data_IF_296347249136
#
_entry.id   IF_296347249136
#
_cell.length_a   1.000
_cell.length_b   1.000
_cell.length_c   1.000
_cell.angle_alpha   90.00
_cell.angle_beta   90.00
_cell.angle_gamma   90.00
#
_symmetry.space_group_name_H-M   'P 1'
#
loop_
_entity.id
_entity.type
_entity.pdbx_description
1 polymer ?
#
# COMPACT_ATOMS: atom_id res chain seq x y z
N UNK A 1 8.31 -18.26 -13.90
CA UNK A 1 6.97 -17.54 -13.70
C UNK A 1 7.44 -15.88 -13.29
N UNK A 2 8.53 -15.19 -14.76
CA UNK A 2 9.15 -14.17 -14.03
C UNK A 2 7.76 -12.76 -13.89
N UNK A 3 7.28 -12.84 -12.56
CA UNK A 3 6.28 -11.64 -12.25
C UNK A 3 7.21 -10.47 -11.72
N UNK A 4 7.89 -9.66 -12.31
CA UNK A 4 8.54 -7.91 -12.81
C UNK A 4 7.38 -7.57 -13.03
N UNK A 5 6.37 -6.86 -12.20
CA UNK A 5 5.37 -6.08 -12.26
C UNK A 5 5.98 -4.93 -12.42
N UNK A 6 7.04 -4.10 -12.98
CA UNK A 6 6.79 -2.76 -14.09
C UNK A 6 6.87 -1.53 -13.52
N UNK A 7 6.73 -1.33 -12.52
CA UNK A 7 6.58 0.16 -11.67
C UNK A 7 7.24 1.04 -11.15
N UNK A 8 8.00 0.16 -10.32
CA UNK A 8 9.57 0.45 -9.57
C UNK A 8 10.47 0.81 -10.35
N UNK A 9 10.83 1.37 -11.15
CA UNK A 9 12.00 2.15 -11.75
C UNK A 9 13.02 2.58 -10.56
N UNK A 10 12.70 1.59 -9.37
CA UNK A 10 13.74 2.15 -8.17
C UNK A 10 14.95 0.93 -8.21
N UNK A 11 16.40 1.83 -8.37
CA UNK A 11 17.48 1.16 -7.43
C UNK A 11 17.06 -0.05 -6.47
N UNK A 12 17.15 -1.59 -6.75
CA UNK A 12 17.56 -2.46 -6.09
C UNK A 12 17.57 -1.71 -4.51
N UNK A 13 18.76 -1.23 -4.08
CA UNK A 13 19.03 -1.04 -3.19
C UNK A 13 18.32 0.39 -2.46
N UNK A 14 17.58 1.30 -3.37
CA UNK A 14 16.46 1.96 -3.01
C UNK A 14 15.49 1.42 -2.09
N UNK A 15 14.84 0.40 -2.78
CA UNK A 15 14.32 -0.37 -2.24
C UNK A 15 14.33 -1.04 -1.16
N UNK A 16 15.24 -1.58 -1.13
CA UNK A 16 15.99 -2.16 0.25
C UNK A 16 16.39 -1.36 1.33
N UNK A 17 16.75 0.04 0.89
CA UNK A 17 16.54 0.82 2.11
C UNK A 17 15.52 1.37 2.99
N UNK A 18 14.18 0.83 2.24
CA UNK A 18 12.67 1.06 2.65
C UNK A 18 12.55 0.38 3.79
N UNK A 19 12.97 -1.09 3.80
CA UNK A 19 13.01 -2.19 4.40
C UNK A 19 12.94 -1.64 6.12
N UNK A 20 12.25 -1.95 6.85
CA UNK A 20 11.80 -1.03 8.23
C UNK A 20 13.04 -1.72 9.65
N UNK A 21 13.38 -3.28 8.94
CA UNK A 21 15.02 -3.13 9.94
C UNK A 21 16.35 -2.61 9.53
N UNK A 22 15.82 -1.88 8.55
CA UNK A 22 17.31 -1.09 7.79
C UNK A 22 17.61 0.19 8.63
N UNK A 23 18.86 0.67 9.61
CA UNK A 23 18.77 1.60 9.83
C UNK A 23 20.31 1.85 8.90
N UNK A 24 19.69 3.30 8.68
CA UNK A 24 20.71 4.29 7.49
C UNK A 24 22.40 3.68 7.58
N UNK A 25 22.96 3.70 9.44
CA UNK A 25 24.12 3.81 9.49
C UNK A 25 24.43 1.99 9.08
N UNK A 26 23.44 1.28 9.78
CA UNK A 26 23.80 -0.03 9.35
C UNK A 26 23.89 -1.11 7.61
N UNK A 27 23.16 -0.08 7.45
CA UNK A 27 22.75 0.40 5.08
C UNK A 27 23.96 0.15 4.81
N UNK A 28 24.99 1.28 5.04
CA UNK A 28 26.15 2.01 4.68
C UNK A 28 27.01 0.51 4.37
N UNK A 29 27.42 0.06 6.03
CA UNK A 29 28.10 -0.91 6.54
C UNK A 29 28.03 -2.23 5.04
N UNK A 30 27.07 -2.53 5.25
CA UNK A 30 26.16 -3.71 4.62
C UNK A 30 26.50 -3.37 3.01
N UNK A 31 26.37 -2.29 2.96
CA UNK A 31 26.23 -1.64 1.19
C UNK A 31 28.35 -1.96 0.69
N UNK A 32 28.62 -1.30 1.74
CA UNK A 32 30.64 -1.09 1.44
C UNK A 32 31.27 -2.88 1.53
N UNK A 33 30.02 -3.58 2.35
CA UNK A 33 30.67 -4.84 2.06
C UNK A 33 30.63 -5.72 1.10
N UNK A 34 29.20 -5.51 0.77
CA UNK A 34 29.00 -5.84 -0.66
C UNK A 34 29.67 -5.94 -1.66
N UNK A 35 29.79 -4.30 -1.61
CA UNK A 35 30.99 -3.85 -2.65
C UNK A 35 32.16 -4.52 -2.98
N UNK A 36 33.01 -4.88 -1.71
CA UNK A 36 34.50 -5.27 -1.44
C UNK A 36 34.16 -6.47 -2.08
N UNK A 37 32.90 -7.09 -1.59
CA UNK A 37 32.92 -8.83 -2.14
C UNK A 37 32.72 -9.06 -3.72
N UNK A 38 32.70 -7.96 -4.74
CA UNK A 38 32.05 -8.11 -5.91
C UNK A 38 31.11 -8.31 -6.04
N UNK A 39 30.31 -9.01 -5.37
CA UNK A 39 28.73 -10.05 -5.49
C UNK A 39 28.15 -8.89 -6.78
N UNK A 40 28.15 -10.02 -7.99
CA UNK A 40 27.01 -9.59 -9.12
C UNK A 40 25.90 -9.89 -8.13
N UNK A 41 24.94 -8.45 -8.49
CA UNK A 41 23.48 -8.29 -8.13
C UNK A 41 22.37 -9.30 -8.80
N UNK A 42 22.99 -10.03 -9.10
CA UNK A 42 22.31 -12.19 -9.59
C UNK A 42 21.08 -11.87 -8.35
N UNK A 43 19.85 -11.74 -8.73
CA UNK A 43 18.39 -12.05 -8.14
C UNK A 43 18.06 -13.05 -7.31
N UNK A 44 19.17 -14.25 -7.22
CA UNK A 44 19.27 -15.63 -6.77
C UNK A 44 20.23 -16.54 -6.19
N UNK A 45 21.38 -15.46 -6.65
CA UNK A 45 22.58 -15.98 -5.71
C UNK A 45 22.49 -16.38 -4.01
N UNK A 46 21.94 -17.73 -3.59
CA UNK A 46 21.88 -18.05 -2.72
C UNK A 46 23.17 -18.43 -1.46
N UNK A 47 24.28 -18.56 -2.12
CA UNK A 47 25.47 -19.17 -1.43
C UNK A 47 26.20 -17.89 -1.00
N UNK A 48 25.76 -16.45 -0.73
CA UNK A 48 26.21 -15.46 0.04
C UNK A 48 24.92 -15.16 1.17
N UNK A 49 25.12 -15.01 2.09
CA UNK A 49 24.67 -14.64 3.39
C UNK A 49 23.88 -13.59 3.56
N UNK A 50 24.83 -12.29 2.84
CA UNK A 50 24.51 -11.13 2.74
C UNK A 50 23.64 -11.05 1.78
N UNK A 51 23.85 -11.08 0.01
CA UNK A 51 23.05 -11.36 -0.74
C UNK A 51 21.67 -11.82 -0.45
N UNK A 52 21.91 -12.91 0.19
CA UNK A 52 20.38 -13.15 0.45
C UNK A 52 19.32 -12.57 1.48
N UNK A 53 20.30 -12.19 2.41
CA UNK A 53 19.88 -11.08 3.02
C UNK A 53 18.65 -9.87 2.51
N UNK A 54 19.71 -9.22 1.46
CA UNK A 54 19.52 -7.77 0.68
C UNK A 54 17.87 -8.51 0.11
N UNK A 55 18.24 -9.90 -0.71
CA UNK A 55 16.86 -10.61 -1.51
C UNK A 55 15.89 -10.66 -0.42
N UNK A 56 15.98 -11.06 0.33
CA UNK A 56 14.88 -10.87 1.34
C UNK A 56 14.35 -10.01 1.63
N UNK A 57 14.79 -8.85 2.19
CA UNK A 57 14.45 -7.33 2.55
C UNK A 57 13.61 -6.96 1.25
N UNK A 58 13.81 -7.02 0.05
CA UNK A 58 13.84 -6.32 -1.03
C UNK A 58 12.35 -7.17 -1.41
N UNK A 59 12.58 -8.51 -1.25
CA UNK A 59 11.29 -9.01 -1.50
C UNK A 59 9.74 -8.64 -0.47
N UNK A 60 10.58 -8.98 0.57
CA UNK A 60 9.74 -8.24 2.21
C UNK A 60 8.99 -6.68 1.30
N UNK A 61 9.67 -5.75 0.79
CA UNK A 61 9.42 -4.35 0.63
C UNK A 61 8.18 -4.22 -0.65
N UNK A 62 8.46 -4.66 -1.72
CA UNK A 62 7.70 -4.97 -3.08
C UNK A 62 6.27 -5.49 -2.84
N UNK A 63 6.55 -7.16 -1.98
CA UNK A 63 5.64 -7.78 -1.89
C UNK A 63 4.57 -6.83 -1.14
N UNK A 64 5.04 -5.79 0.35
CA UNK A 64 3.61 -5.16 0.78
C UNK A 64 3.38 -3.99 -0.02
N UNK A 65 4.34 -3.83 -1.13
CA UNK A 65 3.66 -2.61 -1.79
C UNK A 65 2.86 -2.85 -2.86
N UNK A 66 3.02 -4.41 -3.44
CA UNK A 66 2.14 -4.59 -4.65
C UNK A 66 1.20 -5.09 -3.60
N UNK A 67 1.19 -5.89 -2.70
CA UNK A 67 -0.45 -5.93 -1.98
C UNK A 67 -1.16 -4.70 -1.44
N UNK A 68 -0.38 -3.69 -0.92
CA UNK A 68 -0.92 -2.10 -0.72
C UNK A 68 -1.82 -0.86 -1.31
N UNK A 69 -0.70 -1.46 -2.89
CA UNK A 69 -1.24 -0.72 -4.03
C UNK A 69 -2.60 -1.67 -4.62
N UNK A 70 -2.73 -2.71 -4.74
CA UNK A 70 -4.02 -3.57 -4.87
C UNK A 70 -5.12 -3.14 -3.50
N UNK A 71 -4.85 -2.83 -2.22
CA UNK A 71 -5.51 -2.72 -1.61
C UNK A 71 -6.02 -1.56 -0.89
N UNK A 72 -5.75 -0.44 -1.48
CA UNK A 72 -5.73 1.00 -0.55
C UNK A 72 -7.29 0.97 -1.66
N UNK A 73 -7.85 2.12 -1.03
CA UNK A 73 -9.29 2.23 -1.29
C UNK A 73 -9.37 3.89 -1.06
N UNK A 74 -9.75 4.74 -1.90
CA UNK A 74 -10.31 6.14 -1.95
C UNK A 74 -11.40 6.79 -1.61
N UNK A 75 -11.66 7.34 -0.56
CA UNK A 75 -12.95 8.21 -0.59
C UNK A 75 -12.66 9.59 -1.68
N UNK A 76 -13.26 9.73 -2.51
CA UNK A 76 -13.83 11.08 -2.97
C UNK A 76 -14.09 12.03 -2.34
N UNK A 77 -13.60 13.59 -2.21
CA UNK A 77 -13.27 14.93 -1.90
C UNK A 77 -14.22 15.49 -2.35
N UNK A 78 -15.20 15.97 -2.91
CA UNK A 78 -15.88 17.27 -3.87
C UNK A 78 -15.77 18.33 -2.91
N UNK A 79 -15.57 19.39 -3.61
CA UNK A 79 -15.12 20.05 -4.98
C UNK A 79 -14.34 20.09 -5.05
N UNK A 80 -12.98 19.53 -3.84
CA UNK A 80 -11.26 19.94 -4.06
C UNK A 80 -10.86 18.57 -5.10
N UNK A 81 -11.71 17.78 -5.66
CA UNK A 81 -11.09 17.21 -5.79
C UNK A 81 -9.71 16.19 -5.60
N UNK A 82 -10.12 15.39 -3.98
CA UNK A 82 -9.14 14.64 -3.57
C UNK A 82 -9.49 13.76 -3.08
N UNK A 83 -8.53 12.39 -3.62
CA UNK A 83 -8.78 10.92 -3.23
C UNK A 83 -7.81 11.07 -1.46
N UNK A 84 -8.95 10.45 -0.65
CA UNK A 84 -8.77 9.68 0.61
C UNK A 84 -8.49 8.52 0.83
N UNK A 85 -7.42 8.17 1.15
CA UNK A 85 -7.34 6.82 2.27
C UNK A 85 -6.75 6.95 3.79
N UNK A 86 -8.04 6.24 4.22
CA UNK A 86 -7.86 6.47 5.77
C UNK A 86 -7.42 4.92 6.58
N UNK A 87 -6.57 5.14 7.35
CA UNK A 87 -6.34 3.97 8.91
C UNK A 87 -5.53 2.80 7.66
N UNK A 88 -4.54 3.53 7.29
CA UNK A 88 -3.68 3.01 6.31
C UNK A 88 -2.57 2.45 7.19
N UNK A 89 -2.15 1.22 7.01
CA UNK A 89 -0.71 0.29 8.05
C UNK A 89 -0.07 -0.39 7.02
N UNK A 90 1.28 0.42 7.43
CA UNK A 90 2.43 0.14 6.57
C UNK A 90 3.56 -0.49 7.46
N UNK A 91 4.61 -1.85 7.20
CA UNK A 91 5.37 -1.89 7.77
C UNK A 91 6.97 -1.26 7.40
N UNK A 92 6.91 -0.89 6.00
CA UNK A 92 7.95 -0.70 5.44
C UNK A 92 7.67 0.94 5.16
N UNK A 93 8.90 1.83 4.74
CA UNK A 93 8.82 3.21 4.39
C UNK A 93 8.58 2.71 2.91
N UNK A 94 7.21 2.93 2.54
CA UNK A 94 6.74 2.94 1.22
C UNK A 94 5.42 3.90 0.99
N UNK A 95 4.99 3.99 1.82
CA UNK A 95 3.56 5.69 1.69
C UNK A 95 3.95 6.54 1.05
N UNK A 96 5.11 6.96 0.31
CA UNK A 96 5.61 7.87 -0.74
C UNK A 96 5.28 7.19 -2.32
N UNK A 97 6.05 6.03 -2.15
CA UNK A 97 5.70 4.68 -3.30
C UNK A 97 4.05 5.09 -3.99
N UNK A 98 3.75 4.60 -2.64
CA UNK A 98 2.46 4.53 -2.71
C UNK A 98 1.50 5.66 -3.38
N UNK A 99 1.78 6.91 -2.78
CA UNK A 99 0.82 8.14 -2.98
C UNK A 99 1.44 8.46 -5.00
N UNK A 100 3.00 8.59 -5.32
CA UNK A 100 3.26 8.87 -6.46
C UNK A 100 2.64 8.05 -7.47
N UNK A 101 2.18 6.80 -6.73
CA UNK A 101 1.90 5.79 -8.10
C UNK A 101 0.64 5.86 -8.13
N UNK A 102 -0.36 6.31 -7.36
CA UNK A 102 -1.63 6.99 -7.60
C UNK A 102 -2.00 8.14 -8.31
N UNK A 103 -1.09 9.16 -8.08
CA UNK A 103 -0.52 10.57 -8.06
C UNK A 103 -0.57 10.31 -9.92
N UNK A 104 0.01 9.41 -10.19
CA UNK A 104 0.58 9.21 -11.60
C UNK A 104 -1.07 8.47 -12.51
N UNK A 105 -1.63 7.33 -11.60
CA UNK A 105 -3.04 7.16 -12.44
C UNK A 105 -4.24 7.75 -12.02
N UNK A 106 -4.25 8.46 -11.56
CA UNK A 106 -5.43 9.62 -10.95
C UNK A 106 -5.20 11.24 -11.22
N UNK A 107 -4.49 11.86 -12.17
CA UNK A 107 -3.64 12.89 -12.26
C UNK A 107 -4.61 13.70 -12.48
N UNK A 108 -5.91 14.20 -12.34
CA UNK A 108 -6.68 15.29 -12.01
C UNK A 108 -6.86 15.61 -10.71
N UNK A 109 -6.23 14.18 -9.87
CA UNK A 109 -6.81 14.17 -8.61
C UNK A 109 -5.49 14.56 -7.41
N UNK A 110 -5.51 15.01 -6.45
CA UNK A 110 -4.67 15.37 -4.78
C UNK A 110 -5.13 13.86 -4.65
N UNK A 111 -4.04 13.39 -3.96
CA UNK A 111 -3.85 11.86 -3.36
C UNK A 111 -3.44 12.38 -1.83
N UNK A 112 -3.92 11.81 -0.76
CA UNK A 112 -3.92 11.72 0.09
C UNK A 112 -3.57 10.24 0.95
N UNK A 113 -2.98 9.76 1.49
CA UNK A 113 -2.50 8.44 1.98
C UNK A 113 -2.73 8.90 3.88
N UNK A 114 -3.59 8.72 4.56
CA UNK A 114 -3.07 8.55 6.31
C UNK A 114 -2.89 7.40 6.37
N UNK A 115 -1.31 7.08 6.79
CA UNK A 115 -0.84 6.10 7.21
C UNK A 115 0.31 5.85 8.59
N UNK A 116 -0.05 4.94 9.59
CA UNK A 116 0.79 4.91 10.83
C UNK A 116 1.00 6.58 11.70
N UNK A 117 -0.07 7.27 11.31
CA UNK A 117 -0.04 8.29 12.10
C UNK A 117 1.30 9.47 11.49
N UNK A 118 0.78 8.89 9.64
CA UNK A 118 1.73 10.01 8.68
C UNK A 118 0.17 9.90 8.14
N UNK A 119 0.53 11.37 7.28
CA UNK A 119 -0.12 11.94 5.97
C UNK A 119 0.97 11.78 5.09
N UNK A 120 0.60 11.16 3.61
CA UNK A 120 1.32 11.04 2.61
C UNK A 120 0.57 11.84 1.36
N UNK A 121 1.23 12.64 0.54
CA UNK A 121 0.17 13.43 -0.62
C UNK A 121 1.39 13.61 -1.65
N UNK A 122 0.57 13.58 -2.26
CA UNK A 122 1.25 13.52 -4.10
C UNK A 122 0.18 13.92 -4.44
N UNK A 123 0.22 14.92 -5.76
CA UNK A 123 -0.24 15.36 -7.17
C UNK A 123 0.41 15.31 -8.24
N UNK A 124 -0.41 15.12 -9.13
CA UNK A 124 -0.09 15.68 -10.82
C UNK A 124 -0.48 16.83 -11.43
N UNK A 125 -1.16 17.86 -10.37
CA UNK A 125 -1.54 18.81 -11.18
C UNK A 125 -1.09 20.11 -10.86
N UNK A 126 -1.09 21.33 -11.56
CA UNK A 126 -0.16 21.96 -12.01
C UNK A 126 -0.61 23.36 -11.31
N UNK A 127 -1.83 23.10 -11.11
CA UNK A 127 -2.72 24.28 -10.59
C UNK A 127 -2.67 24.75 -8.59
N UNK A 128 -2.41 23.50 -8.48
CA UNK A 128 -1.70 23.32 -6.78
C UNK A 128 -0.19 23.88 -6.84
N UNK A 129 -0.25 24.96 -6.07
CA UNK A 129 0.67 25.29 -5.31
C UNK A 129 1.05 25.22 -3.81
N UNK A 130 0.35 24.32 -3.17
CA UNK A 130 0.63 23.46 -1.88
C UNK A 130 0.61 21.87 -1.82
N UNK A 131 1.74 21.43 -1.43
CA UNK A 131 2.45 21.80 -0.21
C UNK A 131 3.31 23.20 -0.41
N UNK A 132 3.94 22.79 -1.91
CA UNK A 132 5.18 24.34 -1.72
C UNK A 132 5.47 24.58 -3.49
N UNK A 133 5.69 25.89 -3.65
CA UNK A 133 6.39 26.59 -4.29
C UNK A 133 6.71 26.03 -5.59
N UNK A 134 6.92 24.93 -6.13
CA UNK A 134 7.61 24.18 -7.56
C UNK A 134 7.91 23.07 -6.97
N UNK A 135 7.18 22.47 -7.74
CA UNK A 135 7.14 20.40 -7.97
C UNK A 135 7.98 20.39 -8.49
N UNK A 136 8.78 19.70 -8.38
CA UNK A 136 9.66 18.53 -9.49
C UNK A 136 8.79 17.66 -9.74
N UNK A 137 7.82 17.28 -10.51
CA UNK A 137 6.40 15.57 -10.28
C UNK A 137 7.41 15.05 -9.65
N UNK A 138 6.62 14.16 -8.79
CA UNK A 138 6.82 13.20 -7.91
C UNK A 138 7.06 13.22 -6.41
N UNK A 139 7.29 14.22 -6.03
CA UNK A 139 7.22 14.52 -4.49
C UNK A 139 6.32 14.35 -3.78
N UNK A 140 6.62 13.74 -2.47
CA UNK A 140 5.93 13.39 -1.46
C UNK A 140 5.87 14.05 -0.48
N UNK A 141 5.05 14.89 0.25
CA UNK A 141 4.92 15.39 1.38
C UNK A 141 4.36 14.43 2.67
N UNK A 142 5.06 14.61 3.35
CA UNK A 142 5.20 13.52 4.84
C UNK A 142 4.54 14.39 6.09
N UNK A 143 3.71 14.54 6.71
CA UNK A 143 3.59 15.21 8.18
C UNK A 143 2.94 14.41 8.90
N UNK A 144 3.44 14.25 10.34
CA UNK A 144 2.70 13.43 11.59
C UNK A 144 1.51 14.34 11.75
N UNK A 145 0.22 13.33 12.07
CA UNK A 145 -0.57 14.11 12.23
C UNK A 145 -1.47 13.32 13.74
N UNK A 146 -2.15 13.92 14.56
CA UNK A 146 -2.88 13.46 15.75
C UNK A 146 -4.31 12.93 15.98
N UNK A 147 -5.19 13.70 15.16
CA UNK A 147 -6.44 13.91 14.56
C UNK A 147 -6.62 13.66 12.89
N UNK A 148 -7.22 12.87 12.70
CA UNK A 148 -7.21 12.33 11.45
C UNK A 148 -8.39 13.56 10.71
N UNK A 149 -9.59 14.25 11.11
CA UNK A 149 -10.46 14.59 10.52
C UNK A 149 -10.10 16.30 10.55
N UNK A 150 -9.51 15.99 12.25
CA UNK A 150 -8.67 18.14 11.97
C UNK A 150 -7.56 18.27 11.11
N UNK A 151 -7.45 17.11 10.78
CA UNK A 151 -6.04 17.28 9.30
C UNK A 151 -6.66 17.05 8.15
N UNK A 152 -7.64 16.57 7.83
CA UNK A 152 -8.37 16.28 6.37
C UNK A 152 -8.50 17.66 6.28
N UNK A 153 -9.65 18.30 7.50
CA UNK A 153 -10.44 19.58 7.01
C UNK A 153 -9.52 20.79 6.95
N UNK A 154 -8.35 21.03 7.57
CA UNK A 154 -7.21 22.22 7.19
C UNK A 154 -6.70 21.40 5.89
N UNK A 155 -6.54 20.20 5.71
CA UNK A 155 -6.16 20.03 3.94
C UNK A 155 -6.54 20.13 3.22
N UNK A 156 -7.88 20.04 3.70
CA UNK A 156 -9.11 20.81 2.31
C UNK A 156 -9.19 22.17 2.40
N UNK A 157 -9.16 22.79 3.33
CA UNK A 157 -9.40 24.22 3.27
C UNK A 157 -8.54 24.74 2.24
N UNK A 158 -6.52 24.05 2.62
CA UNK A 158 -5.80 24.72 1.56
C UNK A 158 -5.55 24.05 0.39
N UNK A 159 -6.66 23.07 -0.01
CA UNK A 159 -6.71 22.75 -1.52
C UNK A 159 -8.12 23.83 -1.85
N UNK A 160 -8.93 24.11 -1.42
CA UNK A 160 -9.80 24.55 -1.90
C UNK A 160 -10.02 26.20 -2.41
N UNK A 161 -9.16 26.45 -1.65
CA UNK A 161 -8.30 27.97 -2.00
C UNK A 161 -7.53 28.00 -3.25
N UNK A 162 -7.35 26.49 -3.84
CA UNK A 162 -6.06 26.78 -5.11
C UNK A 162 -6.43 26.22 -6.57
N UNK A 163 -7.43 26.13 -6.50
CA UNK A 163 -8.32 24.83 -7.63
C UNK A 163 -9.46 25.84 -8.21
N UNK A 164 -9.18 26.01 -9.54
CA UNK A 164 -10.27 26.93 -10.34
C UNK A 164 -11.24 26.20 -10.73
N UNK A 165 -10.86 24.62 -11.14
CA UNK A 165 -11.87 23.65 -11.43
C UNK A 165 -12.38 23.00 -10.76
N UNK A 166 -13.75 23.32 -9.91
CA UNK A 166 -14.35 22.25 -9.25
C UNK A 166 -15.32 21.56 -9.63
N UNK A 167 -15.63 20.53 -9.17
CA UNK A 167 -16.83 19.46 -9.73
C UNK A 167 -17.57 19.26 -8.24
N UNK A 168 -18.83 20.20 -8.71
CA UNK A 168 -19.88 19.55 -7.61
C UNK A 168 -20.53 18.52 -7.70
N UNK A 169 -20.77 17.99 -7.22
CA UNK A 169 -21.04 16.41 -6.80
C UNK A 169 -22.18 15.99 -6.23
N UNK A 170 -23.65 16.77 -6.57
CA UNK A 170 -24.68 16.02 -5.83
C UNK A 170 -25.19 14.78 -5.55
N UNK A 171 -25.53 14.28 -4.13
CA UNK A 171 -25.80 13.01 -3.76
C UNK A 171 -25.35 11.62 -3.47
N UNK A 172 -23.61 11.96 -3.31
CA UNK A 172 -22.15 10.85 -2.42
C UNK A 172 -23.06 10.17 -1.03
N UNK A 173 -23.82 9.56 -1.24
CA UNK A 173 -23.89 9.03 0.71
C UNK A 173 -22.64 8.29 1.20
N UNK A 174 -22.00 8.57 2.60
CA UNK A 174 -21.23 7.85 2.89
C UNK A 174 -21.00 6.90 3.51
N UNK A 175 -21.39 5.79 2.70
CA UNK A 175 -21.49 4.27 2.80
C UNK A 175 -19.52 3.92 3.22
N UNK A 176 -19.13 2.98 4.08
CA UNK A 176 -17.71 2.70 4.84
C UNK A 176 -17.63 1.65 3.41
N UNK A 177 -16.71 2.31 2.65
CA UNK A 177 -16.02 1.76 1.23
C UNK A 177 -14.99 0.21 1.70
N UNK A 178 -14.95 0.21 2.57
CA UNK A 178 -14.15 -0.93 3.10
C UNK A 178 -15.03 -2.20 2.98
N UNK A 179 -16.26 -2.12 3.76
CA UNK A 179 -16.96 -3.30 3.90
C UNK A 179 -17.40 -3.62 1.87
N UNK A 180 -17.80 -2.58 1.41
CA UNK A 180 -18.49 -3.20 -0.10
C UNK A 180 -17.12 -3.37 -0.88
N UNK A 181 -16.15 -2.67 -0.75
CA UNK A 181 -15.33 -3.66 -1.58
C UNK A 181 -15.05 -5.19 -1.66
N UNK A 182 -14.74 -6.07 -0.27
CA UNK A 182 -14.72 -7.22 0.31
C UNK A 182 -15.95 -7.70 -0.17
N UNK A 183 -17.35 -7.49 -0.03
CA UNK A 183 -18.24 -7.90 -0.78
C UNK A 183 -18.80 -7.90 -1.84
N UNK A 184 -17.68 -7.40 -2.88
CA UNK A 184 -17.65 -7.38 -4.18
C UNK A 184 -16.24 -8.52 -4.60
N UNK A 185 -15.15 -8.82 -4.29
CA UNK A 185 -14.04 -9.37 -3.99
C UNK A 185 -14.36 -10.93 -3.66
N UNK A 186 -15.53 -11.03 -2.51
CA UNK A 186 -15.79 -12.10 -2.03
C UNK A 186 -17.06 -12.31 -3.08
N UNK A 187 -17.22 -13.21 -4.30
CA UNK A 187 -18.17 -13.88 -4.95
C UNK A 187 -18.47 -15.04 -3.97
N UNK A 188 -19.23 -15.23 -3.23
CA UNK A 188 -20.05 -15.66 -2.05
C UNK A 188 -20.41 -17.00 -3.25
N UNK A 189 -20.90 -17.23 -4.12
CA UNK A 189 -21.20 -18.04 -4.76
C UNK A 189 -19.91 -18.88 -5.64
N UNK A 190 -18.68 -18.65 -5.56
CA UNK A 190 -17.69 -18.93 -6.24
C UNK A 190 -17.08 -19.31 -5.06
N UNK A 191 -17.15 -19.19 -4.32
CA UNK A 191 -16.27 -20.19 -2.76
C UNK A 191 -14.78 -19.42 -2.95
N UNK A 192 -14.07 -17.97 -3.35
CA UNK A 192 -12.80 -18.24 -3.63
C UNK A 192 -12.25 -17.39 -2.96
N UNK A 193 -12.57 -17.88 -1.29
CA UNK A 193 -11.73 -17.46 -0.18
C UNK A 193 -10.46 -17.41 -0.27
N UNK A 194 -9.45 -18.60 -0.55
CA UNK A 194 -8.29 -18.14 -0.31
C UNK A 194 -8.30 -17.57 -1.35
N UNK A 195 -8.53 -17.26 -2.31
CA UNK A 195 -8.02 -15.68 -3.44
C UNK A 195 -8.00 -14.86 -2.66
N UNK A 196 -9.10 -14.34 -2.22
CA UNK A 196 -9.66 -12.87 -1.29
C UNK A 196 -8.48 -12.96 -0.03
N UNK A 197 -8.13 -14.08 0.39
CA UNK A 197 -7.10 -14.20 2.10
C UNK A 197 -5.95 -13.54 0.99
N UNK A 198 -5.29 -14.27 0.18
CA UNK A 198 -3.78 -13.70 -0.33
C UNK A 198 -3.94 -12.16 -1.04
N UNK A 199 -5.12 -11.44 -1.37
CA UNK A 199 -4.67 -10.35 -1.55
C UNK A 199 -4.61 -9.05 -0.51
N UNK A 200 -5.68 -9.73 0.28
CA UNK A 200 -5.96 -9.03 2.02
C UNK A 200 -4.46 -8.92 2.83
N UNK A 201 -4.20 -8.01 3.20
CA UNK A 201 -2.89 -7.57 4.10
C UNK A 201 -3.21 -8.33 4.90
N UNK A 202 -2.55 -9.12 5.47
CA UNK A 202 -2.51 -10.44 6.87
C UNK A 202 -3.66 -9.51 8.48
N UNK A 203 -2.22 -8.07 8.56
CA UNK A 203 -3.33 -6.92 9.91
C UNK A 203 -4.71 -6.53 9.44
N UNK A 204 -4.82 -6.60 8.15
CA UNK A 204 -6.77 -6.34 8.20
C UNK A 204 -7.10 -7.45 8.22
N UNK A 205 -7.08 -8.75 8.07
CA UNK A 205 -7.75 -10.04 8.46
C UNK A 205 -8.17 -10.04 9.79
N UNK A 206 -7.92 -9.27 10.60
CA UNK A 206 -8.25 -9.69 12.17
C UNK A 206 -9.16 -8.06 12.49
N UNK A 207 -9.11 -7.15 11.90
CA UNK A 207 -9.52 -5.72 11.65
C UNK A 207 -10.90 -5.89 11.15
N UNK A 208 -11.02 -6.45 10.27
CA UNK A 208 -12.44 -6.29 9.77
C UNK A 208 -12.82 -7.57 10.27
N UNK A 209 -14.24 -6.96 10.55
CA UNK A 209 -15.42 -7.50 11.99
C UNK A 209 -15.92 -8.86 10.87
N UNK A 210 -14.85 -9.58 9.98
CA UNK A 210 -15.26 -10.96 9.41
C UNK A 210 -15.35 -12.11 10.65
N UNK A 211 -15.89 -11.74 11.90
CA UNK A 211 -16.47 -12.77 12.79
C UNK A 211 -17.20 -13.60 12.14
N UNK A 212 -18.41 -13.38 11.69
CA UNK A 212 -19.40 -13.96 10.95
C UNK A 212 -19.21 -15.18 9.47
N UNK A 213 -17.93 -14.50 8.98
CA UNK A 213 -17.44 -15.09 8.18
C UNK A 213 -16.02 -16.06 8.52
N UNK A 214 -15.58 -15.53 9.47
CA UNK A 214 -14.34 -16.22 10.18
C UNK A 214 -14.93 -17.54 11.01
N UNK A 215 -16.28 -17.59 11.28
CA UNK A 215 -16.45 -18.98 11.76
C UNK A 215 -17.31 -20.01 10.77
N UNK A 216 -17.57 -18.81 9.49
CA UNK A 216 -17.89 -20.23 8.09
C UNK A 216 -16.57 -21.07 7.97
N UNK A 217 -15.29 -20.13 7.49
CA UNK A 217 -14.40 -20.29 7.19
C UNK A 217 -13.40 -21.43 7.92
N UNK A 218 -13.11 -21.54 9.23
CA UNK A 218 -13.05 -22.20 10.19
C UNK A 218 -13.53 -23.44 10.22
N UNK A 219 -15.23 -23.64 10.03
CA UNK A 219 -15.90 -24.76 9.47
C UNK A 219 -15.34 -25.21 8.50
N UNK A 220 -15.58 -24.59 6.56
CA UNK A 220 -15.10 -25.09 5.81
C UNK A 220 -13.73 -25.34 5.86
N UNK A 221 -13.00 -24.88 6.80
CA UNK A 221 -11.23 -25.35 6.71
C UNK A 221 -11.20 -26.69 7.36
N UNK A 222 -11.66 -26.76 8.60
CA UNK A 222 -11.89 -27.80 9.29
C UNK A 222 -12.17 -28.84 8.49
N UNK A 223 -13.79 -28.31 7.82
CA UNK A 223 -14.25 -29.86 7.08
C UNK A 223 -13.05 -30.24 5.86
N UNK A 224 -12.08 -28.62 5.01
CA UNK A 224 -11.23 -29.34 3.85
C UNK A 224 -10.21 -30.27 4.05
N UNK A 225 -9.84 -30.16 5.39
CA UNK A 225 -8.45 -30.21 6.40
C UNK A 225 -9.09 -32.52 6.57
N UNK A 226 -10.29 -32.31 6.97
CA UNK A 226 -11.01 -33.67 7.48
C UNK A 226 -11.18 -34.82 5.85
N UNK A 227 -11.41 -33.77 4.80
CA UNK A 227 -11.58 -34.72 3.06
C UNK A 227 -10.25 -34.88 2.96
N UNK A 228 -9.37 -34.42 2.93
CA UNK A 228 -7.79 -34.49 2.90
C UNK A 228 -7.64 -35.79 3.66
N UNK A 229 -7.69 -36.22 4.68
CA UNK A 229 -6.87 -36.99 5.43
C UNK A 229 -7.87 -38.50 5.63
N UNK A 230 -9.49 -37.94 4.80
CA UNK A 230 -10.04 -39.34 4.46
C UNK A 230 -9.71 -39.89 2.81
N UNK A 231 -9.18 -39.04 2.11
CA UNK A 231 -8.76 -39.61 0.95
C UNK A 231 -7.04 -39.88 1.09
N UNK A 232 -6.49 -39.85 1.61
CA UNK A 232 -5.41 -40.15 1.96
C UNK A 232 -5.12 -41.82 2.38
N UNK A 233 -5.97 -42.30 2.75
CA UNK A 233 -6.38 -43.44 3.30
C UNK A 233 -7.13 -44.48 2.16
N UNK A 234 -7.25 -44.14 1.52
CA UNK A 234 -7.85 -45.29 0.40
C UNK A 234 -7.19 -45.42 -1.10
#
# INVERSE_FOLDING_TARGET
MSCMNLDLKEDFFEVVKRHRKINRRNFKVLLEKYEKENLEVTTYSTKNSISYEFNKKYNEVIREYNKMRGYIRFKEVFPEMILISRNILIEHRIGDLLANYFAKRYPQFCILILCNNKAFISSCRNDLSFPFKKYKKYQVWYKKFYDYEKFIEKFRYSVQNQIEDRIDVYGFSEKDFNESYYDIQYIRERKNITHALNMMPWKYQKKANLKYEQKAFLKEKMNYKNKKSITDYY
#
